data_IF_220080578137
#
_entry.id   IF_220080578137
#
_cell.length_a   1.000
_cell.length_b   1.000
_cell.length_c   1.000
_cell.angle_alpha   90.00
_cell.angle_beta   90.00
_cell.angle_gamma   90.00
#
_symmetry.space_group_name_H-M   'P 1'
#
loop_
_entity.id
_entity.type
_entity.pdbx_description
1 polymer ?
#
# COMPACT_ATOMS: atom_id res chain seq x y z
N UNK A 1 -28.65 48.37 8.42
CA UNK A 1 -29.73 47.37 9.64
C UNK A 1 -30.73 46.93 9.33
N UNK A 2 -30.91 45.27 9.08
CA UNK A 2 -32.33 45.00 9.19
C UNK A 2 -32.05 43.05 8.77
N UNK A 3 -31.43 42.12 9.53
CA UNK A 3 -32.80 41.41 10.12
C UNK A 3 -32.84 40.21 9.19
N UNK A 4 -32.17 38.90 8.76
CA UNK A 4 -33.35 37.82 9.29
C UNK A 4 -32.29 36.74 9.24
N UNK A 5 -32.21 36.16 10.38
CA UNK A 5 -32.06 34.70 10.79
C UNK A 5 -33.12 33.68 10.40
N UNK A 6 -32.40 32.73 9.64
CA UNK A 6 -33.22 31.42 9.34
C UNK A 6 -32.93 30.88 10.62
N UNK A 7 -34.15 30.28 10.98
CA UNK A 7 -34.57 28.98 11.78
C UNK A 7 -34.65 27.51 11.67
N UNK A 8 -33.85 27.11 11.48
CA UNK A 8 -34.17 25.51 11.51
C UNK A 8 -34.34 24.90 12.43
N UNK A 9 -35.36 24.84 12.53
CA UNK A 9 -36.01 23.78 13.95
C UNK A 9 -36.45 22.20 12.95
N UNK A 10 -36.36 21.43 13.53
CA UNK A 10 -36.57 20.37 13.06
C UNK A 10 -36.23 19.04 13.86
N UNK A 11 -37.35 17.75 13.67
CA UNK A 11 -37.69 17.52 14.78
C UNK A 11 -37.16 16.44 15.80
N UNK A 12 -37.23 16.01 16.98
CA UNK A 12 -36.50 14.88 17.79
C UNK A 12 -37.75 13.58 17.32
N UNK A 13 -36.88 12.62 17.02
CA UNK A 13 -37.83 11.10 17.54
C UNK A 13 -36.75 10.60 18.32
N UNK A 14 -37.55 10.38 19.52
CA UNK A 14 -37.12 9.12 20.39
C UNK A 14 -38.14 8.01 19.25
N UNK A 15 -37.33 7.02 19.36
CA UNK A 15 -38.09 5.34 19.38
C UNK A 15 -37.30 4.36 19.62
N UNK A 16 -37.29 4.54 20.95
CA UNK A 16 -36.76 3.38 21.72
C UNK A 16 -37.62 1.55 21.33
N UNK A 17 -37.11 0.60 21.00
CA UNK A 17 -37.55 -0.55 21.31
C UNK A 17 -36.50 -1.38 21.45
N UNK A 18 -37.01 -2.08 22.85
CA UNK A 18 -35.94 -3.11 23.23
C UNK A 18 -36.57 -4.57 22.64
N UNK A 19 -35.31 -5.48 22.03
CA UNK A 19 -35.60 -6.67 21.42
C UNK A 19 -34.73 -7.57 22.81
N UNK A 20 -35.54 -8.32 23.48
CA UNK A 20 -35.36 -9.00 24.80
C UNK A 20 -35.70 -10.46 23.87
N UNK A 21 -34.60 -10.99 24.03
CA UNK A 21 -34.16 -12.25 24.31
C UNK A 21 -34.80 -13.77 23.32
N UNK A 22 -33.76 -14.06 22.62
CA UNK A 22 -33.33 -15.99 22.94
C UNK A 22 -32.23 -16.25 22.76
N UNK A 23 -31.50 -16.64 23.99
CA UNK A 23 -30.18 -17.82 24.01
C UNK A 23 -31.13 -19.59 24.58
N UNK A 24 -30.76 -20.62 23.32
CA UNK A 24 -30.12 -21.31 24.15
C UNK A 24 -29.46 -21.85 23.53
N UNK A 25 -28.44 -22.36 24.62
CA UNK A 25 -27.70 -23.74 24.83
C UNK A 25 -26.99 -24.37 23.88
N UNK A 26 -26.26 -24.80 23.42
CA UNK A 26 -25.31 -25.93 23.19
C UNK A 26 -23.77 -26.46 24.07
N UNK A 27 -24.10 -26.98 24.95
CA UNK A 27 -23.19 -27.55 26.07
C UNK A 27 -21.61 -28.04 24.92
N UNK A 28 -20.33 -28.29 25.60
CA UNK A 28 -19.25 -28.03 25.00
C UNK A 28 -18.76 -30.01 24.85
N UNK A 29 -18.63 -30.49 23.38
CA UNK A 29 -18.22 -31.89 23.60
C UNK A 29 -16.48 -31.80 23.60
N UNK A 30 -16.28 -32.04 25.04
CA UNK A 30 -14.90 -32.75 25.30
C UNK A 30 -14.28 -34.11 24.75
N UNK A 31 -13.07 -34.36 24.36
CA UNK A 31 -12.36 -35.33 23.68
C UNK A 31 -10.82 -34.67 23.02
N UNK A 32 -9.74 -34.58 23.56
CA UNK A 32 -8.89 -35.79 24.01
C UNK A 32 -8.55 -36.33 23.33
N UNK A 33 -6.83 -35.58 23.48
CA UNK A 33 -6.17 -36.76 22.41
C UNK A 33 -4.98 -36.15 22.07
N UNK A 34 -3.76 -35.03 22.57
CA UNK A 34 -2.17 -36.35 23.09
C UNK A 34 -2.08 -36.92 21.66
N UNK A 35 -0.99 -35.98 21.18
CA UNK A 35 0.32 -36.49 20.72
C UNK A 35 1.04 -35.73 19.89
N UNK A 36 1.98 -35.20 20.64
CA UNK A 36 3.57 -35.05 19.73
C UNK A 36 4.43 -35.84 20.41
N UNK A 37 5.34 -36.37 19.48
CA UNK A 37 6.54 -36.30 19.97
C UNK A 37 7.37 -36.45 18.74
N UNK A 38 8.93 -35.65 18.83
CA UNK A 38 9.89 -35.69 18.04
C UNK A 38 10.05 -34.69 16.80
N UNK A 39 10.54 -33.86 16.94
CA UNK A 39 12.10 -32.79 16.25
C UNK A 39 12.72 -34.26 16.46
N UNK A 40 13.63 -34.17 15.26
CA UNK A 40 15.16 -35.19 15.16
C UNK A 40 15.69 -33.98 14.38
N UNK A 41 16.67 -33.42 14.33
CA UNK A 41 17.31 -32.54 13.57
C UNK A 41 18.07 -33.68 12.38
N UNK A 42 18.45 -32.88 10.98
CA UNK A 42 18.77 -33.35 9.80
C UNK A 42 19.16 -32.13 9.04
N UNK A 43 20.64 -31.56 9.69
CA UNK A 43 21.11 -31.21 8.70
C UNK A 43 21.67 -31.94 7.47
N UNK A 44 21.52 -31.22 5.95
CA UNK A 44 22.45 -31.56 5.23
C UNK A 44 23.27 -30.63 4.50
N UNK A 45 24.26 -30.54 4.97
CA UNK A 45 25.46 -29.78 4.28
C UNK A 45 25.07 -30.36 2.34
N UNK A 46 25.15 -29.45 1.59
CA UNK A 46 25.82 -29.97 0.02
C UNK A 46 26.27 -28.96 -0.68
N UNK A 47 26.91 -29.33 -1.58
CA UNK A 47 27.95 -28.00 -1.95
C UNK A 47 27.57 -27.43 -3.19
N UNK A 48 27.75 -26.25 -3.81
CA UNK A 48 27.72 -25.98 -4.99
C UNK A 48 28.10 -26.79 -6.33
N UNK A 49 27.35 -26.20 -7.68
CA UNK A 49 28.22 -26.41 -8.48
C UNK A 49 28.64 -24.92 -9.18
N UNK A 50 29.83 -24.77 -9.84
CA UNK A 50 30.11 -24.15 -10.92
C UNK A 50 29.52 -23.56 -12.12
N UNK A 51 29.28 -23.10 -12.59
CA UNK A 51 28.70 -22.62 -14.14
C UNK A 51 29.79 -22.04 -14.94
N UNK A 52 30.01 -22.97 -16.19
CA UNK A 52 30.98 -22.27 -16.94
C UNK A 52 30.15 -20.91 -18.04
N UNK A 53 31.44 -20.30 -18.39
CA UNK A 53 31.56 -19.35 -19.21
C UNK A 53 31.28 -19.85 -20.46
N UNK A 54 30.33 -19.26 -21.26
CA UNK A 54 29.78 -19.21 -22.50
C UNK A 54 30.64 -18.43 -23.44
N UNK A 55 31.63 -18.85 -24.19
CA UNK A 55 32.04 -18.15 -25.12
C UNK A 55 30.96 -18.28 -26.32
N UNK A 56 30.89 -17.15 -27.18
CA UNK A 56 30.42 -16.84 -28.46
C UNK A 56 31.37 -16.80 -29.55
N UNK A 57 31.09 -17.76 -30.55
CA UNK A 57 31.51 -18.18 -31.50
C UNK A 57 31.00 -17.38 -32.36
N UNK A 58 31.52 -16.55 -33.17
CA UNK A 58 31.41 -15.72 -34.15
C UNK A 58 31.45 -16.85 -35.48
N UNK A 59 30.37 -17.11 -36.24
CA UNK A 59 30.19 -17.77 -37.58
C UNK A 59 29.53 -17.06 -38.65
N UNK A 60 30.33 -16.63 -39.40
CA UNK A 60 29.51 -15.55 -40.90
C UNK A 60 29.68 -16.63 -41.99
N UNK A 61 28.49 -17.15 -42.76
CA UNK A 61 28.17 -17.30 -44.28
C UNK A 61 27.16 -16.57 -44.19
N UNK A 62 27.51 -15.50 -45.34
CA UNK A 62 27.82 -15.61 -47.24
C UNK A 62 27.22 -16.38 -47.99
N UNK A 63 26.89 -15.53 -48.76
CA UNK A 63 26.10 -15.85 -50.35
C UNK A 63 25.35 -17.09 -50.88
N UNK A 64 24.01 -17.17 -50.80
CA UNK A 64 23.09 -17.71 -51.94
C UNK A 64 22.20 -16.54 -52.39
N UNK A 65 22.66 -16.18 -53.63
CA UNK A 65 21.67 -15.72 -54.74
C UNK A 65 21.06 -17.00 -55.65
N UNK A 66 19.50 -16.68 -55.32
CA UNK A 66 18.86 -17.68 -56.54
C UNK A 66 17.71 -16.91 -56.98
N UNK A 67 17.76 -16.42 -58.24
CA UNK A 67 16.97 -15.56 -59.19
C UNK A 67 15.79 -16.32 -59.87
N UNK A 68 14.39 -16.33 -59.65
CA UNK A 68 13.34 -17.03 -60.43
C UNK A 68 12.02 -16.58 -60.13
N UNK A 69 11.18 -16.40 -61.51
CA UNK A 69 9.80 -16.15 -61.30
C UNK A 69 8.93 -15.05 -60.71
N UNK A 70 8.41 -13.90 -61.56
CA UNK A 70 7.61 -12.83 -61.25
C UNK A 70 6.29 -13.97 -61.43
N UNK A 71 5.65 -13.72 -60.06
CA UNK A 71 4.05 -14.15 -61.03
C UNK A 71 3.52 -13.64 -59.75
N UNK A 72 2.57 -12.67 -61.17
CA UNK A 72 1.81 -11.96 -60.38
C UNK A 72 0.04 -12.30 -60.01
N UNK A 73 0.67 -12.50 -58.71
CA UNK A 73 -0.55 -13.15 -57.76
C UNK A 73 -0.78 -11.22 -57.12
N UNK A 74 -2.61 -11.50 -57.25
CA UNK A 74 -3.22 -10.62 -56.53
C UNK A 74 -2.80 -10.58 -55.29
N UNK A 75 -1.88 -9.91 -54.79
CA UNK A 75 -1.62 -9.83 -53.36
C UNK A 75 -2.87 -9.79 -52.39
N UNK A 76 -3.60 -10.15 -52.39
CA UNK A 76 -4.51 -10.12 -51.06
C UNK A 76 -3.51 -9.65 -49.79
N UNK A 77 -3.71 -8.66 -48.99
CA UNK A 77 -2.87 -7.84 -48.34
C UNK A 77 -2.79 -8.82 -46.92
N UNK A 78 -1.76 -9.52 -46.61
CA UNK A 78 -1.85 -9.77 -45.62
C UNK A 78 -1.53 -9.04 -44.37
N UNK A 79 -3.23 -8.97 -43.15
CA UNK A 79 -2.85 -8.24 -42.18
C UNK A 79 -1.36 -8.23 -41.52
N UNK A 80 -0.70 -7.24 -42.00
CA UNK A 80 0.79 -6.97 -41.21
C UNK A 80 0.09 -6.98 -39.55
N UNK A 81 0.52 -7.89 -38.72
CA UNK A 81 0.47 -8.20 -37.65
C UNK A 81 1.36 -6.65 -36.84
N UNK A 82 0.80 -5.69 -36.22
CA UNK A 82 1.28 -4.38 -35.66
C UNK A 82 2.46 -4.85 -34.58
N UNK A 83 3.22 -4.24 -35.28
CA UNK A 83 4.55 -4.86 -34.14
C UNK A 83 4.16 -3.40 -32.75
N UNK A 84 4.52 -3.83 -31.76
CA UNK A 84 4.01 -2.63 -30.38
C UNK A 84 5.63 -2.16 -31.03
N UNK A 85 5.22 -1.15 -31.22
CA UNK A 85 6.76 0.39 -30.93
C UNK A 85 7.32 -0.14 -29.15
N UNK A 86 8.49 0.10 -29.20
CA UNK A 86 9.13 0.45 -28.29
C UNK A 86 8.51 0.83 -26.94
N UNK A 87 7.97 2.55 -27.17
CA UNK A 87 7.34 3.39 -26.42
C UNK A 87 5.85 2.48 -26.22
N UNK A 88 5.13 1.99 -26.38
CA UNK A 88 3.99 1.11 -26.21
C UNK A 88 4.16 0.11 -25.19
N UNK A 89 5.32 -0.95 -25.68
CA UNK A 89 5.94 -1.57 -24.62
C UNK A 89 5.87 -1.40 -22.97
N UNK A 90 6.99 -0.48 -23.51
CA UNK A 90 7.04 0.52 -22.10
C UNK A 90 6.23 1.06 -21.19
N UNK A 91 5.05 2.34 -21.52
CA UNK A 91 4.22 2.25 -21.31
C UNK A 91 3.32 1.06 -20.55
N UNK A 92 3.06 -0.02 -21.31
CA UNK A 92 2.10 -1.19 -20.85
C UNK A 92 2.73 -1.92 -19.28
N UNK A 93 4.61 -2.04 -19.77
CA UNK A 93 5.09 -2.34 -18.24
C UNK A 93 5.03 -1.97 -17.67
N UNK A 94 5.13 -0.43 -17.53
CA UNK A 94 4.67 0.37 -16.29
C UNK A 94 3.72 0.44 -15.93
N UNK A 95 2.87 0.51 -16.70
CA UNK A 95 1.34 0.25 -15.98
C UNK A 95 0.83 -0.71 -15.40
N UNK A 96 1.24 -2.42 -15.65
CA UNK A 96 0.88 -3.35 -15.41
C UNK A 96 1.60 -3.43 -14.31
N UNK A 97 3.01 -2.92 -13.43
CA UNK A 97 3.64 -2.37 -12.28
C UNK A 97 2.92 -1.28 -11.46
N UNK A 98 2.42 -0.09 -12.05
CA UNK A 98 2.09 0.21 -11.40
C UNK A 98 0.52 -0.28 -10.71
N UNK A 99 -0.58 -0.82 -11.06
CA UNK A 99 -1.62 -1.40 -10.92
C UNK A 99 -1.29 -2.22 -10.26
N UNK A 100 -0.08 -3.21 -9.91
CA UNK A 100 0.01 -4.15 -8.71
C UNK A 100 0.44 -3.59 -7.85
N UNK A 101 1.09 -1.78 -7.51
CA UNK A 101 1.70 -1.82 -6.67
C UNK A 101 0.34 -0.67 -6.05
N UNK A 102 -0.84 -0.24 -6.57
CA UNK A 102 -1.49 0.03 -5.96
C UNK A 102 -2.61 -0.98 -5.52
N UNK A 103 -2.32 -2.17 -5.78
CA UNK A 103 -3.53 -3.19 -5.43
C UNK A 103 -2.44 -3.63 -3.92
N UNK A 104 -1.50 -3.31 -4.13
CA UNK A 104 -0.71 -3.63 -2.33
C UNK A 104 -0.60 -2.83 -1.59
N UNK A 105 -0.65 -1.58 -2.04
CA UNK A 105 -0.79 0.02 -1.08
C UNK A 105 -2.41 -0.04 -0.74
N UNK A 106 -3.02 -0.23 -1.63
CA UNK A 106 -4.84 -0.98 -0.61
C UNK A 106 -4.34 -2.11 0.39
N UNK A 107 -4.15 -2.94 -0.30
CA UNK A 107 -3.44 -4.46 0.61
C UNK A 107 -2.90 -3.78 2.47
N UNK A 108 -2.23 -2.65 1.82
CA UNK A 108 -1.49 -2.20 2.86
C UNK A 108 -2.22 -1.63 4.12
N UNK A 109 -2.84 -0.76 3.18
CA UNK A 109 -4.05 0.53 4.55
C UNK A 109 -5.26 -0.37 4.59
N UNK A 110 -5.70 -1.02 4.38
CA UNK A 110 -6.79 -1.55 4.44
C UNK A 110 -7.49 -2.78 5.41
N UNK A 111 -6.11 -3.43 5.09
CA UNK A 111 -6.25 -5.06 5.67
C UNK A 111 -4.50 -5.30 7.09
N UNK A 112 -3.85 -4.50 6.55
CA UNK A 112 -2.66 -5.23 7.55
C UNK A 112 -2.50 -3.93 8.37
N UNK A 113 -2.20 -2.93 8.08
CA UNK A 113 -2.07 -1.19 9.08
C UNK A 113 -3.30 -1.10 9.59
N UNK A 114 -4.31 -1.09 8.73
CA UNK A 114 -5.46 -0.71 10.24
C UNK A 114 -5.64 -1.94 10.76
N UNK A 115 -5.64 -3.04 10.88
CA UNK A 115 -5.74 -4.40 11.81
C UNK A 115 -4.74 -3.97 13.12
N UNK A 116 -3.30 -4.44 12.61
CA UNK A 116 -2.18 -3.91 14.00
C UNK A 116 -2.53 -2.09 14.39
N UNK A 117 -3.21 -1.34 14.08
CA UNK A 117 -3.82 0.29 14.24
C UNK A 117 -4.96 -0.66 15.00
N UNK A 118 -6.54 -0.87 15.14
CA UNK A 118 -7.18 -2.11 15.84
C UNK A 118 -6.40 -2.67 16.98
N UNK A 119 -5.53 -3.11 17.20
CA UNK A 119 -5.19 -4.23 17.52
C UNK A 119 -4.31 -3.81 18.82
N UNK A 120 -3.32 -2.26 18.67
CA UNK A 120 -2.88 -1.28 19.36
C UNK A 120 -4.40 -0.73 20.39
N UNK A 121 -5.28 -0.36 19.84
CA UNK A 121 -6.64 0.17 20.76
C UNK A 121 -7.03 -0.82 22.00
N UNK A 122 -7.17 -2.45 21.12
CA UNK A 122 -7.54 -2.83 22.07
C UNK A 122 -6.55 -3.22 23.35
N UNK A 123 -5.29 -3.59 23.09
CA UNK A 123 -4.45 -3.99 23.99
C UNK A 123 -4.13 -2.82 24.85
N UNK A 124 -4.35 -1.49 24.28
CA UNK A 124 -4.25 -0.49 25.76
C UNK A 124 -5.04 -0.48 26.34
N UNK A 125 -6.39 -0.61 25.92
CA UNK A 125 -7.62 -0.70 26.57
C UNK A 125 -7.64 -1.84 27.34
N UNK A 126 -6.91 -3.01 26.80
CA UNK A 126 -7.25 -3.81 28.27
C UNK A 126 -6.36 -4.08 29.56
N UNK A 127 -4.91 -3.15 28.81
CA UNK A 127 -4.10 -2.19 30.10
C UNK A 127 -4.80 -1.76 30.74
N UNK A 128 -5.14 -0.63 30.14
CA UNK A 128 -5.78 0.31 31.22
C UNK A 128 -7.32 -0.62 32.10
N UNK A 129 -7.87 -1.46 31.47
CA UNK A 129 -8.92 -2.34 32.07
C UNK A 129 -8.16 -3.04 33.69
N UNK A 130 -6.91 -3.64 32.97
CA UNK A 130 -6.15 -4.55 33.82
C UNK A 130 -5.52 -3.37 35.09
N UNK A 131 -4.75 -2.30 34.43
CA UNK A 131 -4.58 -1.20 36.17
C UNK A 131 -5.55 -0.75 36.70
N UNK A 132 -6.79 -0.38 36.30
CA UNK A 132 -8.08 -0.22 36.97
C UNK A 132 -8.56 -1.28 37.78
N UNK A 133 -8.01 -2.27 37.92
CA UNK A 133 -8.63 -3.32 38.77
C UNK A 133 -7.38 -3.87 39.71
N UNK A 134 -6.01 -3.12 39.62
CA UNK A 134 -5.14 -3.05 40.91
C UNK A 134 -5.77 -1.86 41.66
N UNK A 135 -5.69 -2.35 43.37
CA UNK A 135 -5.81 -1.10 44.07
C UNK A 135 -4.92 -0.10 44.21
N UNK A 136 -5.05 1.31 44.77
CA UNK A 136 -4.78 2.30 44.34
C UNK A 136 -3.50 2.15 45.53
N UNK A 137 -3.17 1.53 46.26
CA UNK A 137 -2.20 1.09 47.14
C UNK A 137 -1.08 0.06 47.36
N UNK A 138 -1.45 -0.51 45.56
CA UNK A 138 -0.81 -1.83 45.42
C UNK A 138 0.11 -1.72 43.96
N UNK A 139 0.71 -1.80 43.77
CA UNK A 139 2.09 -1.88 42.64
C UNK A 139 1.14 -3.29 41.96
N UNK A 140 1.03 -2.66 40.36
CA UNK A 140 0.16 -4.00 39.74
C UNK A 140 1.32 -4.50 39.28
N UNK A 141 1.16 -6.26 39.18
CA UNK A 141 2.04 -7.55 38.69
C UNK A 141 3.00 -7.58 38.03
N UNK A 142 3.89 -7.85 37.63
CA UNK A 142 4.78 -7.86 36.40
C UNK A 142 4.46 -8.58 35.68
N UNK A 143 4.38 -9.87 36.10
CA UNK A 143 4.03 -10.93 35.40
C UNK A 143 2.63 -11.11 34.43
N UNK A 144 1.64 -10.19 35.07
CA UNK A 144 0.59 -9.76 34.09
C UNK A 144 1.13 -8.45 33.50
N UNK A 145 1.44 -7.49 33.33
CA UNK A 145 1.65 -6.36 32.63
C UNK A 145 2.90 -6.62 31.48
N UNK A 146 3.84 -7.42 31.90
CA UNK A 146 5.02 -7.72 30.80
C UNK A 146 4.63 -8.36 29.41
N UNK A 147 3.40 -9.29 29.65
CA UNK A 147 3.56 -10.00 28.42
C UNK A 147 2.44 -8.60 27.65
N UNK A 148 1.90 -8.14 28.03
CA UNK A 148 0.88 -7.33 27.38
C UNK A 148 1.62 -5.85 26.82
N UNK A 149 2.81 -5.54 27.68
CA UNK A 149 3.69 -4.57 26.82
C UNK A 149 4.21 -5.17 25.98
N UNK A 150 4.85 -6.11 25.62
CA UNK A 150 5.48 -7.13 24.73
C UNK A 150 4.50 -6.90 23.52
N UNK A 151 3.43 -7.34 23.59
CA UNK A 151 2.53 -7.52 22.44
C UNK A 151 1.96 -6.22 21.90
N UNK A 152 2.17 -5.24 22.95
CA UNK A 152 1.61 -3.50 22.21
C UNK A 152 3.14 -3.31 21.44
N UNK A 153 4.25 -3.28 22.42
CA UNK A 153 5.65 -3.09 21.58
C UNK A 153 5.56 -3.53 20.03
N UNK A 154 5.29 -4.87 20.17
CA UNK A 154 5.32 -6.01 19.18
C UNK A 154 4.63 -5.06 17.72
N UNK A 155 3.20 -5.10 17.78
CA UNK A 155 1.86 -4.32 17.30
C UNK A 155 2.59 -2.56 16.60
N UNK A 156 3.29 -2.05 17.64
CA UNK A 156 3.94 -0.92 17.19
C UNK A 156 4.73 -1.04 16.30
N UNK A 157 6.04 -1.55 16.38
CA UNK A 157 6.71 -2.21 15.34
C UNK A 157 6.21 -2.54 13.82
N UNK A 158 5.35 -3.30 13.95
CA UNK A 158 4.71 -3.86 12.75
C UNK A 158 3.79 -2.84 12.37
N UNK A 159 3.19 -2.24 12.97
CA UNK A 159 2.35 -0.64 12.37
C UNK A 159 3.69 -0.10 12.10
N UNK A 160 4.55 0.74 12.48
CA UNK A 160 5.18 1.02 11.88
C UNK A 160 6.36 0.67 10.35
N UNK A 161 6.20 -0.50 10.45
CA UNK A 161 6.77 -1.27 9.60
C UNK A 161 5.69 -1.12 8.26
N UNK A 162 4.57 -1.47 8.54
CA UNK A 162 3.70 -0.92 7.17
C UNK A 162 3.84 0.51 6.81
N UNK A 163 3.69 1.56 7.32
CA UNK A 163 4.14 2.65 7.47
C UNK A 163 5.45 3.17 6.19
N UNK A 164 6.45 2.75 7.15
CA UNK A 164 7.67 2.43 5.73
C UNK A 164 7.17 1.79 4.58
N UNK A 165 6.30 0.22 4.52
CA UNK A 165 6.30 -0.12 3.48
C UNK A 165 5.66 0.80 2.45
N UNK A 166 4.53 1.62 2.55
CA UNK A 166 3.74 2.49 2.09
C UNK A 166 4.57 3.84 1.83
N UNK A 167 5.35 4.62 2.30
CA UNK A 167 6.78 4.88 1.79
C UNK A 167 7.54 4.75 0.13
N UNK A 168 7.54 3.24 0.85
CA UNK A 168 8.63 2.74 -0.53
C UNK A 168 7.54 2.73 -1.60
N UNK A 169 6.17 2.56 -1.68
CA UNK A 169 5.56 2.06 -2.96
C UNK A 169 4.81 3.42 -3.33
N UNK A 170 5.16 4.58 -2.50
CA UNK A 170 4.64 5.85 -2.88
C UNK A 170 5.70 6.46 -3.91
N UNK A 171 7.32 6.35 -3.16
CA UNK A 171 7.90 6.47 -3.94
C UNK A 171 8.35 5.96 -5.48
N UNK A 172 8.13 4.51 -5.50
CA UNK A 172 8.28 3.87 -6.67
C UNK A 172 7.11 4.06 -7.86
N UNK A 173 5.95 4.17 -7.21
CA UNK A 173 4.96 4.84 -8.16
C UNK A 173 5.34 6.45 -8.31
N UNK A 174 5.84 7.21 -7.92
CA UNK A 174 6.49 8.80 -8.27
C UNK A 174 7.64 8.31 -9.58
N UNK A 175 8.49 7.48 -9.13
CA UNK A 175 9.39 7.19 -10.02
C UNK A 175 8.94 6.97 -11.61
N UNK A 176 7.74 5.79 -11.74
CA UNK A 176 7.32 5.54 -12.59
C UNK A 176 6.59 6.29 -13.58
N UNK A 177 5.79 7.54 -12.55
CA UNK A 177 4.87 8.54 -13.62
C UNK A 177 5.89 9.16 -13.77
N UNK A 178 7.31 9.74 -13.39
CA UNK A 178 8.26 10.26 -13.95
C UNK A 178 9.23 9.39 -14.88
N UNK A 179 9.11 8.49 -15.12
CA UNK A 179 9.63 7.55 -16.25
C UNK A 179 8.90 7.67 -17.31
N UNK A 180 6.88 7.72 -17.62
CA UNK A 180 6.37 8.12 -18.13
C UNK A 180 6.13 9.26 -18.77
N UNK A 181 6.46 10.49 -17.97
CA UNK A 181 6.51 11.57 -18.47
C UNK A 181 7.66 12.14 -19.32
N UNK A 182 9.55 11.39 -18.89
CA UNK A 182 10.14 11.30 -19.58
C UNK A 182 9.91 10.76 -20.77
N UNK A 183 9.16 9.07 -21.15
CA UNK A 183 9.32 8.99 -22.24
C UNK A 183 8.01 9.27 -23.28
N UNK A 184 6.76 10.65 -22.39
CA UNK A 184 6.23 11.06 -23.38
C UNK A 184 7.16 12.54 -23.85
N UNK A 185 8.00 12.86 -22.95
CA UNK A 185 8.75 14.07 -23.72
C UNK A 185 9.47 13.42 -24.80
N UNK A 186 10.35 12.89 -24.59
CA UNK A 186 11.41 11.56 -26.10
C UNK A 186 9.91 11.61 -26.93
N UNK A 187 8.79 11.26 -27.09
CA UNK A 187 7.77 11.19 -28.22
C UNK A 187 7.43 12.45 -28.52
N UNK A 188 7.26 13.20 -27.91
CA UNK A 188 7.10 14.43 -28.40
C UNK A 188 8.15 15.71 -29.00
N UNK A 189 9.55 15.00 -28.95
CA UNK A 189 10.81 15.55 -29.39
C UNK A 189 11.12 15.01 -30.39
N UNK A 190 10.61 13.31 -30.62
CA UNK A 190 10.65 12.64 -32.06
C UNK A 190 9.60 13.26 -32.92
N UNK A 191 8.60 13.04 -32.60
CA UNK A 191 6.95 13.30 -33.55
C UNK A 191 6.38 14.73 -33.77
N UNK A 192 6.68 15.42 -32.58
CA UNK A 192 5.39 16.42 -32.41
C UNK A 192 4.45 16.27 -31.30
N UNK A 193 3.75 17.68 -30.73
CA UNK A 193 3.16 17.63 -29.66
C UNK A 193 1.64 17.33 -30.22
N UNK A 194 1.40 17.38 -31.28
CA UNK A 194 0.26 17.16 -32.01
C UNK A 194 -0.40 15.87 -32.01
N UNK A 195 0.88 15.18 -32.83
CA UNK A 195 0.78 13.59 -32.67
C UNK A 195 1.01 12.76 -31.28
N UNK A 196 1.64 13.27 -30.31
CA UNK A 196 1.27 12.99 -29.21
C UNK A 196 0.01 12.87 -28.48
N UNK A 197 -0.89 14.13 -28.88
CA UNK A 197 -2.01 14.31 -28.16
C UNK A 197 -3.10 13.25 -29.48
N UNK A 198 -2.88 13.16 -30.55
CA UNK A 198 -3.63 12.23 -31.60
C UNK A 198 -3.27 11.01 -31.12
N UNK A 199 -2.23 10.49 -31.23
CA UNK A 199 -1.81 8.79 -31.18
C UNK A 199 -2.21 8.47 -29.81
N UNK A 200 -3.32 7.68 -30.07
CA UNK A 200 -3.86 6.68 -29.06
C UNK A 200 -2.97 5.98 -28.89
N UNK A 201 -2.41 5.55 -27.64
CA UNK A 201 -1.61 4.36 -27.29
C UNK A 201 -2.16 3.10 -28.37
N UNK A 202 -3.51 2.40 -28.98
CA UNK A 202 -3.65 1.71 -29.70
C UNK A 202 -5.08 2.39 -30.45
N UNK A 203 -4.94 1.77 -31.45
CA UNK A 203 -5.91 2.50 -32.50
C UNK A 203 -7.07 2.48 -32.06
N UNK A 204 -8.09 3.43 -32.18
CA UNK A 204 -9.21 3.85 -31.88
C UNK A 204 -9.57 2.83 -30.32
N UNK A 205 -9.38 2.36 -29.06
CA UNK A 205 -9.98 2.14 -28.69
C UNK A 205 -9.17 2.80 -27.21
N UNK A 206 -8.42 3.46 -27.27
CA UNK A 206 -7.41 4.02 -25.80
C UNK A 206 -7.12 5.60 -25.82
N UNK A 207 -6.98 6.03 -24.84
CA UNK A 207 -6.48 6.98 -24.32
C UNK A 207 -5.19 7.93 -24.98
N UNK A 208 -4.78 9.12 -25.54
CA UNK A 208 -3.53 9.83 -26.06
C UNK A 208 -2.36 9.49 -25.16
N UNK A 209 -1.39 9.09 -25.64
CA UNK A 209 -0.40 9.06 -24.60
C UNK A 209 0.08 10.59 -23.66
N UNK A 210 -0.26 11.65 -23.83
CA UNK A 210 -0.17 12.57 -23.16
C UNK A 210 -1.38 12.77 -22.39
N UNK A 211 -2.54 12.39 -22.95
CA UNK A 211 -3.62 12.69 -22.03
C UNK A 211 -3.61 11.88 -20.53
N UNK A 212 -2.93 10.09 -21.13
CA UNK A 212 -2.56 9.00 -19.92
C UNK A 212 -1.76 9.61 -18.49
N UNK A 213 -0.77 10.34 -19.25
CA UNK A 213 0.51 10.57 -18.86
C UNK A 213 -0.24 11.55 -17.60
N UNK A 214 -0.58 12.25 -18.55
CA UNK A 214 -1.03 13.71 -17.37
C UNK A 214 -2.40 13.09 -16.42
N UNK A 215 -3.08 12.11 -16.57
CA UNK A 215 -3.72 11.30 -15.46
C UNK A 215 -3.24 10.75 -14.73
N UNK A 216 -1.85 10.27 -14.76
CA UNK A 216 -1.39 9.73 -13.92
C UNK A 216 -0.61 10.41 -12.82
N UNK A 217 -0.12 11.19 -13.30
CA UNK A 217 0.51 12.71 -12.50
C UNK A 217 -0.60 13.08 -11.82
N UNK A 218 -2.16 12.53 -12.16
CA UNK A 218 -3.31 12.75 -10.94
C UNK A 218 -3.43 12.01 -10.02
N UNK A 219 -3.12 10.36 -9.80
CA UNK A 219 -3.01 9.64 -8.61
C UNK A 219 -2.21 9.75 -7.53
N UNK A 220 -0.82 10.93 -7.96
CA UNK A 220 -0.06 10.74 -6.92
C UNK A 220 -0.77 11.47 -6.04
N UNK A 221 -1.74 12.97 -6.02
CA UNK A 221 -1.76 13.65 -5.10
C UNK A 221 -3.11 12.95 -4.00
N UNK A 222 -3.80 12.36 -4.83
CA UNK A 222 -4.61 11.63 -3.69
C UNK A 222 -3.85 10.50 -2.81
N UNK A 223 -3.10 9.78 -3.50
CA UNK A 223 -2.16 8.57 -2.47
C UNK A 223 -1.68 9.64 -1.36
N UNK A 224 -0.90 10.82 -1.76
CA UNK A 224 0.21 11.31 -0.88
C UNK A 224 -0.62 12.10 0.23
N UNK A 225 -1.65 12.38 -0.55
CA UNK A 225 -2.95 12.85 1.48
C UNK A 225 -3.15 11.88 1.52
N UNK A 226 -3.66 10.67 1.40
CA UNK A 226 -4.29 9.49 1.90
C UNK A 226 -2.79 8.97 2.91
N UNK A 227 -1.60 8.97 2.31
CA UNK A 227 -0.56 8.58 3.30
C UNK A 227 -0.31 9.42 4.13
N UNK A 228 -0.42 10.78 4.43
CA UNK A 228 -0.20 12.08 5.18
C UNK A 228 -1.17 11.48 6.47
N UNK A 229 -2.82 11.37 5.99
CA UNK A 229 -3.98 11.62 6.47
C UNK A 229 -3.02 10.28 7.32
N UNK A 230 -3.29 9.17 7.05
CA UNK A 230 -2.48 7.84 7.57
C UNK A 230 -1.69 7.93 8.84
N UNK A 231 -0.70 8.07 8.53
CA UNK A 231 0.45 8.87 9.18
C UNK A 231 -0.35 10.01 10.56
N UNK A 232 -0.38 10.53 10.28
CA UNK A 232 -1.42 11.52 11.38
C UNK A 232 -2.22 10.68 12.45
N UNK A 233 -3.09 10.03 11.77
CA UNK A 233 -3.76 8.39 12.82
C UNK A 233 -3.25 7.75 13.64
N UNK A 234 -2.09 7.52 12.82
CA UNK A 234 -0.91 6.12 13.18
C UNK A 234 -0.43 6.77 14.35
N UNK A 235 0.40 8.18 14.32
CA UNK A 235 0.38 8.65 15.74
C UNK A 235 -0.41 8.90 16.50
N UNK A 236 -1.06 9.53 16.72
CA UNK A 236 -2.40 9.77 17.45
C UNK A 236 -2.61 7.81 18.27
N UNK A 237 -3.38 7.28 17.58
CA UNK A 237 -3.06 5.77 18.01
C UNK A 237 -2.10 5.48 19.02
N UNK A 238 -0.91 5.35 18.04
CA UNK A 238 0.12 5.58 18.90
C UNK A 238 0.77 6.19 20.54
N UNK A 239 0.59 7.45 20.44
CA UNK A 239 0.24 8.19 21.33
C UNK A 239 -0.77 8.07 22.36
N UNK A 240 -1.79 7.61 22.25
CA UNK A 240 -3.25 6.89 23.18
C UNK A 240 -2.14 5.62 23.47
N UNK A 241 -1.87 4.70 22.60
CA UNK A 241 -0.72 3.58 23.62
C UNK A 241 0.03 3.49 24.34
N UNK A 242 0.69 5.29 24.73
CA UNK A 242 1.90 5.16 24.98
C UNK A 242 1.55 6.17 26.54
N UNK A 243 -0.11 6.45 26.31
CA UNK A 243 -0.57 6.94 27.58
C UNK A 243 -1.01 6.34 29.27
N UNK A 244 -0.52 5.13 28.80
CA UNK A 244 -1.53 4.19 29.98
C UNK A 244 -0.41 4.39 31.43
N UNK A 245 0.31 5.34 31.19
CA UNK A 245 0.90 5.59 32.65
C UNK A 245 1.76 5.31 33.03
N UNK A 246 2.37 4.30 32.74
CA UNK A 246 3.90 3.50 33.15
C UNK A 246 5.16 4.23 33.09
N UNK A 247 5.55 5.49 31.93
CA UNK A 247 6.05 6.50 31.89
C UNK A 247 6.51 7.63 32.58
N UNK A 248 5.43 7.92 33.13
CA UNK A 248 5.23 9.27 33.91
C UNK A 248 6.21 9.20 35.52
N UNK A 249 6.05 7.87 35.75
CA UNK A 249 7.05 8.29 36.88
C UNK A 249 8.39 7.64 37.02
N UNK A 250 9.20 7.54 35.46
CA UNK A 250 10.25 7.40 35.26
C UNK A 250 10.96 8.76 34.96
N UNK A 251 10.43 9.87 34.91
CA UNK A 251 10.91 11.02 34.67
C UNK A 251 11.11 12.13 36.14
N UNK A 252 11.60 10.97 37.34
CA UNK A 252 11.84 11.49 38.37
C UNK A 252 13.15 10.95 38.75
N UNK A 253 13.81 12.16 38.37
CA UNK A 253 15.40 12.21 38.77
C UNK A 253 16.54 12.45 38.14
N UNK A 254 17.08 13.77 38.50
CA UNK A 254 18.22 14.70 37.63
C UNK A 254 19.54 13.41 37.88
N UNK A 255 20.41 13.53 36.95
CA UNK A 255 21.88 13.11 37.68
C UNK A 255 22.05 11.89 36.45
N UNK A 256 22.84 11.77 35.44
CA UNK A 256 24.06 12.59 35.40
C UNK A 256 24.37 12.75 33.86
N UNK A 257 24.84 13.64 33.89
CA UNK A 257 25.97 14.03 32.83
C UNK A 257 26.41 13.24 31.41
N UNK A 258 26.07 14.25 30.33
CA UNK A 258 27.20 14.54 29.45
C UNK A 258 28.31 13.28 28.62
N UNK A 259 27.60 12.82 27.84
CA UNK A 259 27.96 11.73 27.22
C UNK A 259 27.34 11.91 25.59
N UNK A 260 28.14 13.12 24.81
CA UNK A 260 27.83 13.09 23.30
C UNK A 260 28.54 12.28 22.58
N UNK A 261 27.80 11.50 22.07
CA UNK A 261 28.01 10.24 21.09
C UNK A 261 27.27 10.87 19.97
N UNK A 262 28.45 11.17 18.45
CA UNK A 262 28.31 11.46 17.34
C UNK A 262 27.70 10.44 17.24
N UNK A 263 26.65 10.03 16.87
CA UNK A 263 26.15 9.50 15.48
C UNK A 263 25.90 10.05 14.19
N UNK A 264 26.84 9.09 13.45
CA UNK A 264 27.07 9.17 11.71
C UNK A 264 25.74 9.71 11.24
N UNK A 265 25.50 11.13 10.61
CA UNK A 265 24.56 11.48 9.70
C UNK A 265 25.03 10.67 8.23
N UNK A 266 24.05 9.29 7.85
CA UNK A 266 24.17 8.70 7.22
C UNK A 266 22.26 9.19 6.81
N UNK A 267 22.50 9.57 5.43
CA UNK A 267 21.08 9.82 4.85
C UNK A 267 20.19 8.71 4.93
N UNK A 268 19.92 8.18 5.92
CA UNK A 268 18.64 7.40 5.89
C UNK A 268 17.54 7.61 6.97
N UNK A 269 16.49 8.03 5.81
CA UNK A 269 15.12 8.56 6.48
C UNK A 269 15.09 9.18 8.10
N UNK A 270 15.32 9.74 8.40
CA UNK A 270 15.38 10.42 9.79
C UNK A 270 13.68 10.10 10.48
N UNK A 271 13.14 9.29 11.13
CA UNK A 271 12.01 9.22 10.98
C UNK A 271 11.38 11.15 12.17
N UNK A 272 10.32 11.43 11.18
CA UNK A 272 10.35 12.79 11.57
C UNK A 272 10.13 12.77 12.79
N UNK A 273 10.72 13.28 13.93
CA UNK A 273 10.11 13.65 15.14
C UNK A 273 9.53 12.34 16.04
N UNK A 274 9.85 12.67 17.20
CA UNK A 274 8.88 12.08 18.53
C UNK A 274 7.39 12.45 18.22
N UNK A 275 6.43 11.31 18.32
CA UNK A 275 5.29 11.90 18.01
C UNK A 275 4.72 13.62 18.64
N UNK A 276 4.44 13.85 17.64
CA UNK A 276 3.75 15.71 18.24
C UNK A 276 3.04 15.26 19.00
N UNK A 277 3.19 14.98 20.29
CA UNK A 277 2.17 15.30 21.25
C UNK A 277 1.75 17.39 20.59
N UNK A 278 0.26 17.14 20.42
CA UNK A 278 -0.22 19.01 20.27
C UNK A 278 0.48 20.01 21.05
N UNK A 279 0.82 20.77 20.35
CA UNK A 279 1.68 22.29 20.78
C UNK A 279 0.89 22.21 22.78
N UNK A 280 -0.15 21.89 23.03
CA UNK A 280 -0.68 21.88 24.73
C UNK A 280 -0.10 20.85 25.55
N UNK A 281 1.00 19.31 24.75
CA UNK A 281 1.24 18.47 25.56
C UNK A 281 0.01 17.51 25.88
N UNK A 282 -1.23 17.62 25.39
CA UNK A 282 -1.93 16.82 25.10
C UNK A 282 -2.27 15.35 25.11
N UNK A 283 -2.75 14.34 26.18
CA UNK A 283 -2.69 12.77 25.63
C UNK A 283 -3.58 12.74 24.85
N UNK A 284 -3.91 11.76 24.03
CA UNK A 284 -5.24 11.15 23.17
C UNK A 284 -5.96 10.33 24.50
N UNK A 285 -7.17 10.50 24.03
CA UNK A 285 -8.44 9.66 25.08
C UNK A 285 -8.55 8.48 24.15
N UNK A 286 -9.34 7.32 24.97
CA UNK A 286 -9.81 6.28 24.16
C UNK A 286 -10.47 6.99 23.03
N UNK A 287 -11.50 8.18 23.52
CA UNK A 287 -12.87 8.29 22.59
C UNK A 287 -11.99 9.08 21.32
N UNK A 288 -10.34 9.67 21.30
CA UNK A 288 -10.14 10.29 20.15
C UNK A 288 -8.99 9.22 19.26
N UNK A 289 -8.89 7.86 20.04
CA UNK A 289 -8.35 7.03 19.26
C UNK A 289 -9.10 6.26 18.95
N UNK A 290 -10.56 6.01 19.47
CA UNK A 290 -11.75 5.49 18.53
C UNK A 290 -12.19 6.15 17.36
N UNK A 291 -11.79 7.46 17.37
CA UNK A 291 -12.35 8.39 15.73
C UNK A 291 -11.56 8.37 15.02
N UNK A 292 -10.18 8.26 15.55
CA UNK A 292 -8.63 7.88 14.41
C UNK A 292 -8.96 7.07 13.77
N UNK A 293 -9.13 5.43 14.25
CA UNK A 293 -9.41 4.45 13.84
C UNK A 293 -10.93 4.30 12.99
N UNK A 294 -12.19 5.00 13.03
CA UNK A 294 -12.98 5.71 12.19
C UNK A 294 -12.33 6.33 10.82
N UNK A 295 -12.04 7.04 11.27
CA UNK A 295 -11.23 8.23 10.37
C UNK A 295 -10.22 7.49 9.53
N UNK A 296 -9.44 6.41 9.77
CA UNK A 296 -8.99 5.65 8.90
C UNK A 296 -9.50 4.99 8.16
N UNK A 297 -10.52 3.81 9.00
CA UNK A 297 -11.24 2.80 8.01
C UNK A 297 -11.79 3.84 7.00
N UNK A 298 -12.54 4.81 6.92
CA UNK A 298 -12.99 5.63 5.94
C UNK A 298 -11.99 6.51 5.20
N UNK A 299 -11.23 6.59 5.70
CA UNK A 299 -9.74 7.16 4.19
C UNK A 299 -9.46 5.76 3.47
N UNK A 300 -9.36 4.51 4.49
CA UNK A 300 -8.94 3.59 3.60
C UNK A 300 -9.81 2.83 2.52
N UNK A 301 -11.04 2.95 2.93
CA UNK A 301 -12.19 3.21 1.99
C UNK A 301 -12.00 4.30 1.03
N UNK A 302 -12.09 5.03 0.93
CA UNK A 302 -12.10 6.19 -0.18
C UNK A 302 -11.15 6.15 -1.10
N UNK A 303 -9.64 5.74 -0.61
CA UNK A 303 -8.78 5.56 -1.42
C UNK A 303 -8.73 3.86 -2.05
N UNK A 304 -9.35 2.91 -1.73
CA UNK A 304 -10.11 2.02 -2.18
C UNK A 304 -10.65 1.96 -3.38
N UNK A 305 -11.37 2.57 -3.43
CA UNK A 305 -12.44 3.22 -4.39
C UNK A 305 -11.87 3.68 -5.59
N UNK A 306 -11.03 4.88 -5.22
CA UNK A 306 -9.99 5.54 -5.95
C UNK A 306 -8.96 4.54 -6.96
N UNK A 307 -8.45 4.10 -5.91
CA UNK A 307 -7.31 2.69 -6.56
C UNK A 307 -8.21 1.95 -7.84
N UNK A 308 -9.16 1.74 -6.74
CA UNK A 308 -10.10 0.43 -8.31
C UNK A 308 -10.25 1.57 -9.30
N UNK A 309 -11.01 2.73 -9.22
CA UNK A 309 -11.32 3.23 -10.53
C UNK A 309 -10.22 3.18 -11.35
N UNK A 310 -8.86 3.56 -10.93
CA UNK A 310 -7.08 3.86 -11.82
C UNK A 310 -7.13 2.25 -12.64
N UNK A 311 -7.47 1.16 -11.93
CA UNK A 311 -6.54 -0.07 -11.96
C UNK A 311 -7.43 -0.43 -13.11
N UNK A 312 -8.99 0.13 -12.92
CA UNK A 312 -9.87 -0.65 -14.31
C UNK A 312 -9.81 0.24 -15.34
N UNK A 313 -9.01 1.68 -15.11
CA UNK A 313 -8.67 2.50 -16.58
C UNK A 313 -7.64 1.50 -16.76
N UNK A 314 -6.66 1.40 -16.08
CA UNK A 314 -5.07 0.50 -16.82
C UNK A 314 -5.82 -0.86 -17.31
N UNK A 315 -6.54 -1.70 -16.72
CA UNK A 315 -7.07 -2.87 -17.35
C UNK A 315 -7.65 -2.42 -18.37
N UNK A 316 -8.42 -1.77 -18.56
CA UNK A 316 -9.04 -1.24 -19.93
C UNK A 316 -7.94 -1.28 -21.19
N UNK A 317 -7.12 -0.34 -20.55
CA UNK A 317 -5.55 -0.11 -21.85
C UNK A 317 -4.98 -0.95 -21.73
N UNK A 318 -5.06 -2.43 -20.88
CA UNK A 318 -4.04 -3.57 -20.83
C UNK A 318 -4.81 -4.81 -21.97
N UNK A 319 -6.03 -4.84 -21.50
CA UNK A 319 -7.42 -6.10 -21.94
C UNK A 319 -7.15 -5.33 -23.01
N UNK A 320 -7.33 -4.02 -23.71
CA UNK A 320 -7.42 -3.36 -24.93
C UNK A 320 -6.23 -3.95 -26.12
N UNK A 321 -5.21 -4.01 -25.56
CA UNK A 321 -3.79 -4.69 -26.08
C UNK A 321 -4.05 -6.24 -26.26
N UNK A 322 -4.05 -6.87 -25.56
CA UNK A 322 -4.46 -8.43 -24.96
C UNK A 322 -5.46 -8.99 -26.22
N UNK A 323 -6.51 -8.26 -26.46
CA UNK A 323 -7.37 -8.84 -27.19
C UNK A 323 -6.92 -8.83 -28.82
N UNK A 324 -6.19 -7.56 -29.13
CA UNK A 324 -5.65 -6.99 -30.39
C UNK A 324 -4.73 -7.98 -31.16
N UNK A 325 -3.82 -8.44 -29.83
CA UNK A 325 -3.00 -9.83 -30.39
C UNK A 325 -3.53 -11.32 -30.81
N UNK A 326 -4.53 -11.44 -29.99
CA UNK A 326 -5.22 -12.69 -30.07
C UNK A 326 -6.39 -12.71 -31.21
N UNK A 327 -7.05 -11.67 -32.02
CA UNK A 327 -7.76 -11.23 -32.65
C UNK A 327 -6.45 -11.52 -34.13
N UNK A 328 -5.62 -10.86 -33.95
CA UNK A 328 -4.60 -11.06 -35.59
C UNK A 328 -4.37 -12.87 -35.42
N UNK A 329 -3.89 -13.71 -34.35
CA UNK A 329 -3.31 -14.93 -34.91
C UNK A 329 -4.65 -16.21 -35.05
N UNK A 330 -5.63 -15.62 -35.07
CA UNK A 330 -6.60 -16.58 -35.13
C UNK A 330 -7.26 -16.06 -36.51
N UNK A 331 -7.00 -15.17 -37.77
CA UNK A 331 -7.08 -14.75 -38.92
C UNK A 331 -6.30 -14.80 -39.93
N UNK A 332 -5.41 -16.45 -39.29
CA UNK A 332 -4.20 -16.65 -39.95
C UNK A 332 -3.73 -18.36 -40.10
N UNK A 333 -4.70 -18.91 -39.40
CA UNK A 333 -5.16 -19.94 -39.32
C UNK A 333 -6.23 -20.69 -39.94
#
# INVERSE_FOLDING_TARGET
MSKRLASFGGPSAPSSSPTSGQSPNSKPAKTSGKNNPKLKDATPSSPGPTSPRRENKVTSHSIGSVRAARTASIALKEPRARSESGTQSLVRITLKRAASELDEWESIISRRALKCAKLLVDLTTELENALGMVPPDAQPRSRILGPRLKELDKARAELKGHLADLSVIFSSLTTRVSKLESTLAEFIETNGLDIAERTALWDDKTWALAKFVSHGAGVLRPLNRSRHTIDLLARQITAYSLSTGLDSTLSVGDSYSSGSTLVSEEEGWVPASMPVVDEAGKIPTFDEARNALASWSSEAFLIGEFIREWTELCAIEIVGWEAEVESDEDEND
#
